data_IF_459875536384
#
_entry.id   IF_459875536384
#
_cell.length_a   1.000
_cell.length_b   1.000
_cell.length_c   1.000
_cell.angle_alpha   90.00
_cell.angle_beta   90.00
_cell.angle_gamma   90.00
#
_symmetry.space_group_name_H-M   'P 1'
#
loop_
_entity.id
_entity.type
_entity.pdbx_description
1 polymer ?
#
# COMPACT_ATOMS: atom_id res chain seq x y z
N UNK A 1 -33.33 2.43 8.04
CA UNK A 1 -31.72 1.76 7.77
C UNK A 1 -30.52 2.02 8.66
N UNK A 2 -30.63 1.29 10.00
CA UNK A 2 -29.22 1.52 10.38
C UNK A 2 -28.17 1.57 9.55
N UNK A 3 -27.62 2.73 9.65
CA UNK A 3 -25.77 2.17 8.95
C UNK A 3 -25.34 1.94 9.60
N UNK A 4 -25.11 0.15 9.73
CA UNK A 4 -23.71 0.39 10.87
C UNK A 4 -22.69 0.71 10.52
N UNK A 5 -22.03 1.20 11.49
CA UNK A 5 -20.67 2.25 12.16
C UNK A 5 -19.57 1.57 11.71
N UNK A 6 -18.79 1.77 10.67
CA UNK A 6 -17.29 0.90 10.05
C UNK A 6 -16.72 1.20 10.01
N UNK A 7 -15.21 0.96 10.56
CA UNK A 7 -14.15 0.92 10.87
C UNK A 7 -13.01 0.79 9.91
N UNK A 8 -12.40 1.43 9.62
CA UNK A 8 -11.18 1.21 8.46
C UNK A 8 -10.23 1.59 9.45
N UNK A 9 -9.30 0.03 9.11
CA UNK A 9 -8.16 -0.24 9.52
C UNK A 9 -6.96 -0.29 8.56
N UNK A 10 -5.83 0.32 9.03
CA UNK A 10 -4.89 0.94 7.93
C UNK A 10 -3.55 0.35 8.41
N UNK A 11 -2.74 -0.21 7.83
CA UNK A 11 -1.06 -0.40 8.31
C UNK A 11 -0.35 -0.74 7.17
N UNK A 12 1.05 -0.36 7.09
CA UNK A 12 2.12 -0.31 5.56
C UNK A 12 2.75 -1.70 6.11
N UNK A 13 2.42 -2.92 5.38
CA UNK A 13 3.02 -4.05 5.26
C UNK A 13 4.67 -4.22 5.01
N UNK A 14 5.46 -4.28 6.27
CA UNK A 14 6.63 -4.67 6.37
C UNK A 14 7.32 -5.50 4.90
N UNK A 15 6.21 -6.23 4.50
CA UNK A 15 6.98 -7.29 3.27
C UNK A 15 6.96 -6.97 1.83
N UNK A 16 6.24 -6.05 1.89
CA UNK A 16 5.65 -5.51 0.56
C UNK A 16 5.62 -3.85 0.27
N UNK A 17 5.68 -3.36 1.49
CA UNK A 17 5.41 -2.00 2.03
C UNK A 17 4.27 -1.24 1.32
N UNK A 18 2.89 -1.83 1.33
CA UNK A 18 2.16 -1.66 0.36
C UNK A 18 1.52 -0.99 1.91
N UNK A 19 0.46 0.18 1.45
CA UNK A 19 -0.42 0.02 2.48
C UNK A 19 -1.29 -0.92 2.15
N UNK A 20 -2.35 -1.63 3.21
CA UNK A 20 -2.93 -2.55 3.80
C UNK A 20 -4.37 -1.30 4.17
N UNK A 21 -5.32 -1.46 3.66
CA UNK A 21 -6.64 -0.42 3.86
C UNK A 21 -7.79 -1.44 3.95
N UNK A 22 -8.92 -1.87 5.28
CA UNK A 22 -9.59 -2.78 4.83
C UNK A 22 -10.67 -2.23 6.20
N UNK A 23 -11.66 -2.25 5.44
CA UNK A 23 -13.09 -1.60 6.08
C UNK A 23 -13.40 -3.21 6.93
N UNK A 24 -14.38 -2.91 8.19
CA UNK A 24 -14.74 -3.54 8.95
C UNK A 24 -15.50 -3.43 9.80
N UNK A 25 -16.94 -3.63 9.73
CA UNK A 25 -18.24 -3.26 10.62
C UNK A 25 -17.66 -3.30 12.10
N UNK A 26 -18.45 -2.82 13.10
CA UNK A 26 -17.54 -2.71 14.62
C UNK A 26 -18.44 -3.91 15.24
N UNK A 27 -19.77 -4.60 14.76
CA UNK A 27 -19.97 -5.77 14.78
C UNK A 27 -19.22 -7.08 14.67
N UNK A 28 -18.72 -6.64 13.57
CA UNK A 28 -17.54 -7.71 13.31
C UNK A 28 -16.61 -7.86 14.18
N UNK A 29 -16.12 -6.36 14.55
CA UNK A 29 -15.07 -6.29 15.16
C UNK A 29 -14.81 -6.38 16.95
N UNK A 30 -16.54 -6.02 17.26
CA UNK A 30 -17.16 -6.28 18.46
C UNK A 30 -16.93 -8.11 18.84
N UNK A 31 -17.98 -8.76 17.63
CA UNK A 31 -18.13 -9.97 17.74
C UNK A 31 -17.07 -11.20 17.82
N UNK A 32 -15.99 -11.09 17.06
CA UNK A 32 -14.91 -12.07 16.70
C UNK A 32 -13.51 -11.60 16.62
N UNK A 33 -12.74 -12.30 16.75
CA UNK A 33 -11.21 -12.21 16.64
C UNK A 33 -11.14 -11.58 14.91
N UNK A 34 -10.42 -10.98 14.14
CA UNK A 34 -10.49 -10.71 13.43
C UNK A 34 -9.01 -10.56 12.95
N UNK A 35 -8.15 -11.67 12.00
CA UNK A 35 -7.26 -11.45 11.09
C UNK A 35 -7.35 -10.73 9.41
N UNK A 36 -6.46 -10.11 9.43
CA UNK A 36 -6.45 -8.84 7.91
C UNK A 36 -4.90 -9.66 7.39
N UNK A 37 -5.03 -10.59 6.67
CA UNK A 37 -3.70 -10.87 5.71
C UNK A 37 -3.89 -9.89 4.62
N UNK A 38 -2.39 -9.32 4.46
CA UNK A 38 -2.07 -8.80 3.22
C UNK A 38 -2.50 -9.05 1.90
N UNK A 39 -2.57 -8.93 1.45
CA UNK A 39 -2.57 -9.59 -0.43
C UNK A 39 -1.13 -10.34 -0.79
N UNK A 40 0.19 -9.72 -0.49
CA UNK A 40 1.02 -10.37 -0.62
C UNK A 40 1.10 -11.75 0.40
N UNK A 41 0.61 -11.87 1.60
CA UNK A 41 0.69 -12.97 1.88
C UNK A 41 1.59 -12.96 3.22
N UNK A 42 2.63 -12.14 3.09
CA UNK A 42 3.54 -12.32 3.75
C UNK A 42 3.54 -11.57 5.08
N UNK A 43 2.08 -10.46 5.02
CA UNK A 43 1.89 -9.93 7.05
C UNK A 43 0.62 -9.98 7.18
N UNK A 44 0.42 -10.40 8.51
CA UNK A 44 -0.79 -10.18 9.03
C UNK A 44 -1.47 -9.28 9.72
N UNK A 45 -2.27 -8.70 9.94
CA UNK A 45 -2.85 -8.01 11.36
C UNK A 45 -4.01 -8.70 12.01
N UNK A 46 -3.74 -8.74 13.35
CA UNK A 46 -4.35 -9.48 14.65
C UNK A 46 -5.45 -8.34 15.08
N UNK A 47 -6.78 -8.72 15.31
CA UNK A 47 -7.95 -7.65 16.08
C UNK A 47 -8.42 -9.22 17.24
N UNK A 48 -7.68 -9.15 17.94
CA UNK A 48 -9.08 -9.31 19.68
C UNK A 48 -9.49 -8.87 20.44
N UNK A 49 -10.79 -8.72 20.10
CA UNK A 49 -11.64 -7.96 20.94
C UNK A 49 -11.63 -8.74 22.30
N UNK A 50 -11.52 -7.79 23.51
CA UNK A 50 -11.69 -7.96 24.22
C UNK A 50 -13.07 -7.16 25.44
N UNK A 51 -13.73 -7.76 26.35
CA UNK A 51 -14.94 -6.79 27.17
C UNK A 51 -14.35 -5.65 27.46
N UNK A 52 -13.26 -5.34 27.96
CA UNK A 52 -12.91 -3.86 27.82
C UNK A 52 -11.93 -3.25 27.23
N UNK A 53 -11.27 -3.90 26.87
CA UNK A 53 -9.89 -3.19 25.99
C UNK A 53 -9.85 -4.69 24.34
N UNK A 54 -9.33 -3.98 23.41
CA UNK A 54 -9.03 -4.69 22.20
C UNK A 54 -7.14 -4.86 22.23
N UNK A 55 -6.99 -5.74 21.65
CA UNK A 55 -5.95 -5.63 21.39
C UNK A 55 -5.70 -5.49 19.83
N UNK A 56 -4.22 -5.69 19.25
CA UNK A 56 -4.62 -5.23 18.31
C UNK A 56 -2.55 -5.44 17.72
N UNK A 57 -2.85 -6.94 17.42
CA UNK A 57 -1.32 -7.03 16.80
C UNK A 57 -0.86 -6.73 15.62
N UNK A 58 0.06 -5.66 15.45
CA UNK A 58 0.14 -5.09 13.55
C UNK A 58 1.97 -5.08 13.76
N UNK A 59 2.14 -5.85 12.37
CA UNK A 59 3.45 -5.65 11.93
C UNK A 59 3.91 -4.38 11.49
N UNK A 60 5.29 -4.36 12.27
CA UNK A 60 5.50 -2.81 12.00
C UNK A 60 6.93 -2.65 11.10
N UNK A 61 6.92 -1.90 10.16
CA UNK A 61 7.76 -1.58 8.92
C UNK A 61 9.19 -1.40 9.22
N UNK A 62 9.54 -1.04 10.52
CA UNK A 62 10.47 -0.02 11.01
C UNK A 62 11.53 -0.89 11.78
N UNK A 63 10.72 -1.41 12.72
CA UNK A 63 11.08 -2.87 14.07
C UNK A 63 11.48 -3.76 13.30
N UNK A 64 10.44 -4.13 12.39
CA UNK A 64 10.15 -5.58 11.23
C UNK A 64 9.83 -6.51 12.84
N UNK A 65 8.94 -6.20 13.66
CA UNK A 65 8.43 -7.23 14.78
C UNK A 65 7.30 -6.65 14.83
N UNK A 66 6.37 -7.43 15.75
CA UNK A 66 4.73 -7.59 15.24
C UNK A 66 4.85 -6.66 17.38
N UNK A 67 4.27 -5.32 17.11
CA UNK A 67 3.76 -4.94 18.14
C UNK A 67 2.54 -5.48 18.74
N UNK A 68 1.90 -5.63 19.71
CA UNK A 68 0.94 -5.55 20.63
C UNK A 68 0.54 -4.31 21.14
N UNK A 69 -0.57 -3.54 20.54
CA UNK A 69 -1.03 -2.20 21.20
C UNK A 69 -2.58 -2.99 21.73
N UNK A 70 -2.66 -2.04 22.94
CA UNK A 70 -4.02 -2.52 23.69
C UNK A 70 -4.96 -0.96 24.17
N UNK A 71 -5.61 -1.07 23.27
CA UNK A 71 -6.65 0.39 23.67
C UNK A 71 -8.16 -0.30 24.36
N UNK A 72 -8.65 0.76 24.92
CA UNK A 72 -9.92 0.64 25.38
C UNK A 72 -11.04 -0.03 24.18
N UNK A 73 -11.88 -0.55 24.23
CA UNK A 73 -12.99 -1.08 23.58
C UNK A 73 -14.06 0.11 22.80
N UNK A 74 -13.83 0.91 24.27
CA UNK A 74 -14.92 2.44 23.63
C UNK A 74 -14.11 3.57 22.99
N UNK A 75 -13.30 3.75 23.19
CA UNK A 75 -12.35 4.54 22.52
C UNK A 75 -11.80 3.60 21.15
N UNK A 76 -11.37 2.57 20.69
CA UNK A 76 -11.52 1.45 19.47
C UNK A 76 -12.61 1.74 18.45
N UNK A 77 -13.77 1.88 19.22
CA UNK A 77 -15.15 1.94 18.90
C UNK A 77 -15.75 3.60 18.09
N UNK A 78 -15.39 4.13 19.21
CA UNK A 78 -16.04 5.78 18.86
C UNK A 78 -15.39 6.65 18.61
N UNK A 79 -13.95 6.77 19.15
CA UNK A 79 -12.46 7.39 18.47
C UNK A 79 -12.62 7.77 16.96
N UNK A 80 -12.51 8.97 16.54
CA UNK A 80 -12.52 9.41 14.84
C UNK A 80 -11.21 9.01 14.61
N UNK A 81 -10.30 8.78 14.72
CA UNK A 81 -8.84 8.21 14.25
C UNK A 81 -7.99 8.00 15.63
N UNK A 82 -7.51 6.38 15.78
CA UNK A 82 -6.61 5.62 16.31
C UNK A 82 -5.35 5.77 15.49
N UNK A 83 -4.35 6.59 16.50
CA UNK A 83 -2.95 6.02 15.86
C UNK A 83 -1.72 5.81 16.78
N UNK A 84 -1.40 4.15 16.33
CA UNK A 84 -0.45 3.21 16.94
C UNK A 84 1.05 3.92 16.38
N UNK A 85 1.77 4.61 16.94
CA UNK A 85 2.94 4.61 17.17
C UNK A 85 4.29 3.60 17.63
N UNK A 86 5.14 3.63 17.25
CA UNK A 86 6.30 2.67 17.66
C UNK A 86 6.57 3.45 18.41
N UNK A 87 6.98 2.64 19.71
CA UNK A 87 8.16 3.23 20.82
C UNK A 87 9.43 3.45 20.16
N UNK A 88 9.80 2.39 19.60
CA UNK A 88 11.50 2.25 18.83
C UNK A 88 11.60 3.40 17.73
N UNK A 89 10.79 3.60 16.65
CA UNK A 89 11.09 4.62 15.98
C UNK A 89 10.27 5.90 16.07
N UNK A 90 9.49 5.99 16.51
CA UNK A 90 8.49 7.05 17.13
C UNK A 90 7.60 7.33 15.58
N UNK A 91 7.64 6.55 15.10
CA UNK A 91 6.48 6.24 13.91
C UNK A 91 4.77 5.66 14.35
N UNK A 92 4.32 6.10 13.46
CA UNK A 92 3.05 5.46 12.91
C UNK A 92 3.25 4.04 11.97
N UNK A 93 2.54 3.22 13.46
CA UNK A 93 2.51 1.68 12.47
C UNK A 93 1.28 1.14 12.08
N UNK A 94 -0.01 1.62 12.46
CA UNK A 94 -1.26 1.70 12.44
C UNK A 94 -2.43 2.63 12.38
N UNK A 95 -2.94 2.34 11.69
CA UNK A 95 -4.16 3.74 11.84
C UNK A 95 -5.96 2.63 12.16
N UNK A 96 -6.74 3.19 13.11
CA UNK A 96 -7.81 2.74 13.04
C UNK A 96 -8.56 3.89 12.61
N UNK A 97 -9.98 4.16 11.96
CA UNK A 97 -10.70 5.05 12.14
C UNK A 97 -11.90 5.18 11.09
N UNK A 98 -12.44 6.76 10.59
CA UNK A 98 -12.83 6.86 9.50
C UNK A 98 -12.16 6.38 8.26
N UNK A 99 -12.95 6.08 7.46
CA UNK A 99 -12.35 5.96 5.84
C UNK A 99 -11.59 7.04 5.84
N UNK A 100 -11.79 8.35 5.51
CA UNK A 100 -11.03 9.74 4.91
C UNK A 100 -10.24 9.96 5.74
N UNK A 101 -10.52 9.93 7.15
CA UNK A 101 -8.82 10.81 8.09
C UNK A 101 -8.06 9.27 7.56
N UNK A 102 -8.29 7.66 8.14
CA UNK A 102 -7.51 6.83 7.81
C UNK A 102 -6.73 6.72 6.23
N UNK A 103 -7.50 7.45 5.44
CA UNK A 103 -6.51 6.79 3.70
C UNK A 103 -5.74 8.42 4.01
N UNK A 104 -6.41 9.65 4.59
CA UNK A 104 -5.47 11.06 4.33
C UNK A 104 -4.65 10.61 5.27
N UNK A 105 -4.37 10.53 6.80
CA UNK A 105 -3.09 10.33 7.09
C UNK A 105 -2.49 9.00 6.65
N UNK A 106 -2.81 7.43 5.93
CA UNK A 106 -2.07 6.47 5.26
C UNK A 106 -1.20 7.72 3.70
N UNK A 107 -1.94 8.53 3.58
CA UNK A 107 -1.15 9.03 1.98
C UNK A 107 0.24 9.81 2.40
N UNK A 108 0.07 10.26 3.63
CA UNK A 108 0.73 11.53 4.34
C UNK A 108 1.95 10.60 4.63
N UNK A 109 1.79 9.63 5.57
CA UNK A 109 2.53 8.21 5.63
C UNK A 109 3.28 7.76 4.91
N UNK A 110 2.96 7.12 3.76
CA UNK A 110 3.46 7.36 2.57
C UNK A 110 4.35 8.23 1.82
N UNK A 111 4.06 9.38 1.90
CA UNK A 111 4.86 10.36 1.14
C UNK A 111 6.12 10.73 2.39
N UNK A 112 5.55 10.34 3.86
CA UNK A 112 6.95 10.82 4.68
C UNK A 112 7.96 9.71 4.62
N UNK A 113 7.14 8.49 4.29
CA UNK A 113 8.60 7.20 4.04
C UNK A 113 9.19 7.45 3.13
N UNK A 114 8.87 7.69 1.75
CA UNK A 114 8.65 7.66 0.52
C UNK A 114 10.03 9.25 0.65
N UNK A 115 10.19 9.82 1.55
CA UNK A 115 11.18 11.02 1.52
C UNK A 115 11.99 10.57 2.36
N UNK A 116 12.05 9.93 3.95
CA UNK A 116 12.57 9.64 4.53
C UNK A 116 13.76 8.53 4.39
N UNK A 117 13.09 7.63 3.41
CA UNK A 117 14.14 6.71 2.60
C UNK A 117 14.59 7.16 1.08
N UNK A 118 14.14 8.20 0.67
CA UNK A 118 14.69 8.85 -0.40
C UNK A 118 15.98 9.81 0.34
N UNK A 119 15.93 10.53 1.46
CA UNK A 119 16.87 11.01 2.16
C UNK A 119 17.64 9.91 2.89
N UNK A 120 17.68 8.90 3.41
CA UNK A 120 18.61 7.63 3.86
C UNK A 120 19.30 6.96 2.34
N UNK A 121 18.40 7.55 1.28
CA UNK A 121 18.66 6.71 -0.03
C UNK A 121 19.50 7.36 -0.87
N UNK A 122 21.09 7.77 -0.49
CA UNK A 122 22.43 8.04 -0.18
C UNK A 122 23.30 7.08 -0.26
N UNK A 123 22.65 5.40 -0.03
CA UNK A 123 22.94 3.90 0.15
C UNK A 123 22.28 3.66 0.02
N UNK A 124 22.01 2.27 -0.98
CA UNK A 124 21.62 1.67 -2.13
C UNK A 124 20.23 0.77 -0.94
N UNK A 125 19.01 0.51 -1.40
CA UNK A 125 18.27 -0.86 -0.68
C UNK A 125 16.82 0.07 -1.61
N UNK A 126 17.02 -0.17 -2.62
CA UNK A 126 15.66 -0.90 -3.17
C UNK A 126 15.19 -2.29 -3.37
N UNK A 127 13.95 -2.62 -2.86
CA UNK A 127 13.47 -3.70 -1.75
C UNK A 127 14.50 -5.15 -2.27
N UNK A 128 14.76 -5.39 -3.81
CA UNK A 128 15.56 -6.47 -4.54
C UNK A 128 16.28 -5.21 -5.20
N UNK A 129 17.77 -5.11 -5.18
CA UNK A 129 18.33 -3.96 -6.37
C UNK A 129 18.22 -4.73 -8.00
N UNK A 130 18.11 -6.08 -7.51
CA UNK A 130 18.06 -7.05 -8.74
C UNK A 130 16.87 -7.32 -9.64
N UNK A 131 15.81 -7.35 -8.78
CA UNK A 131 14.36 -7.22 -9.17
C UNK A 131 14.01 -6.22 -9.95
N UNK A 132 14.36 -4.68 -9.35
CA UNK A 132 13.90 -3.42 -9.74
C UNK A 132 14.80 -3.21 -11.31
N UNK A 133 16.17 -3.73 -11.18
CA UNK A 133 16.91 -4.00 -12.48
C UNK A 133 16.41 -4.18 -13.42
N UNK A 134 16.20 -6.17 -13.13
CA UNK A 134 15.41 -6.93 -14.06
C UNK A 134 14.29 -6.11 -14.86
N UNK A 135 13.29 -5.74 -13.94
CA UNK A 135 12.12 -5.39 -14.14
C UNK A 135 11.90 -3.82 -14.93
N UNK A 136 13.23 -3.06 -14.81
CA UNK A 136 13.26 -1.76 -15.71
C UNK A 136 13.88 -2.10 -16.68
N UNK A 137 14.61 -3.64 -16.77
CA UNK A 137 15.29 -4.03 -18.42
C UNK A 137 14.33 -5.02 -19.25
N UNK A 138 13.30 -5.55 -18.52
CA UNK A 138 12.38 -5.91 -19.58
C UNK A 138 11.04 -5.10 -19.91
N UNK A 139 11.00 -3.60 -19.30
CA UNK A 139 9.98 -2.51 -19.56
C UNK A 139 11.07 -2.00 -20.30
N UNK A 140 12.02 -1.73 -20.69
CA UNK A 140 12.97 -0.69 -21.70
C UNK A 140 12.98 -1.61 -22.98
N UNK A 141 13.26 -3.36 -22.97
CA UNK A 141 12.52 -3.88 -24.09
C UNK A 141 11.56 -3.61 -24.58
N UNK A 142 10.41 -3.57 -24.06
CA UNK A 142 8.77 -3.52 -24.52
C UNK A 142 8.84 -2.63 -24.93
N UNK A 143 9.29 -1.18 -24.30
CA UNK A 143 9.35 -0.11 -24.91
C UNK A 143 10.25 -0.10 -26.16
N UNK A 144 11.83 -0.62 -26.33
CA UNK A 144 12.13 0.08 -27.61
C UNK A 144 11.96 -0.97 -28.74
N UNK A 145 11.10 -2.12 -27.97
CA UNK A 145 9.77 -3.03 -29.44
C UNK A 145 8.77 -2.53 -29.93
N UNK A 146 8.64 -1.20 -29.25
CA UNK A 146 7.05 -0.28 -29.72
C UNK A 146 6.16 -0.99 -29.03
N UNK A 147 5.86 -1.92 -27.93
CA UNK A 147 5.00 -2.94 -27.47
C UNK A 147 4.04 -1.70 -26.07
N UNK A 148 4.48 -0.73 -26.05
CA UNK A 148 3.63 0.56 -25.15
C UNK A 148 3.43 1.02 -26.15
N UNK A 149 1.87 1.19 -25.62
CA UNK A 149 0.75 1.65 -26.77
C UNK A 149 -0.61 2.45 -25.40
N UNK A 150 -0.71 3.52 -25.80
CA UNK A 150 -1.63 3.99 -25.05
C UNK A 150 -3.33 4.03 -25.65
N UNK A 151 -4.02 3.87 -25.00
CA UNK A 151 -5.36 3.52 -25.80
C UNK A 151 -5.97 4.99 -25.99
N UNK A 152 -5.23 6.35 -26.16
CA UNK A 152 -5.10 7.32 -26.65
C UNK A 152 -4.46 7.81 -28.05
N UNK A 153 -3.70 6.44 -28.26
CA UNK A 153 -2.71 6.27 -29.87
C UNK A 153 -1.98 7.11 -29.55
N UNK A 154 -1.55 7.66 -28.63
CA UNK A 154 0.22 7.71 -28.45
C UNK A 154 0.92 7.00 -27.81
N UNK A 155 2.18 6.95 -28.58
CA UNK A 155 3.18 5.83 -28.33
C UNK A 155 4.58 7.02 -27.48
N UNK A 156 4.02 8.09 -27.11
CA UNK A 156 5.26 8.61 -26.45
C UNK A 156 4.29 8.60 -25.04
N UNK A 157 5.29 8.36 -23.60
CA UNK A 157 4.91 7.95 -22.40
C UNK A 157 6.19 8.52 -21.77
N UNK A 158 5.91 9.24 -20.49
CA UNK A 158 6.90 9.10 -19.04
C UNK A 158 7.10 8.75 -18.35
N UNK A 159 8.23 7.93 -17.75
CA UNK A 159 8.75 6.81 -16.63
C UNK A 159 8.80 7.36 -15.88
N UNK A 160 8.32 6.90 -14.27
CA UNK A 160 8.11 7.38 -13.18
C UNK A 160 8.12 6.28 -12.16
N UNK A 161 10.01 6.07 -11.83
CA UNK A 161 10.17 4.95 -11.53
C UNK A 161 9.96 5.54 -9.63
N UNK A 162 9.18 4.56 -8.53
CA UNK A 162 9.13 4.51 -7.45
C UNK A 162 9.58 3.28 -6.79
N UNK A 163 9.58 3.51 -5.23
CA UNK A 163 10.55 1.94 -5.09
C UNK A 163 9.95 0.60 -5.03
N UNK A 164 8.57 0.42 -5.19
CA UNK A 164 8.09 -0.47 -5.13
C UNK A 164 7.38 -1.05 -6.71
N UNK A 165 7.30 0.24 -7.60
CA UNK A 165 6.29 0.66 -8.34
C UNK A 165 6.55 1.37 -9.74
N UNK A 166 6.51 1.03 -10.94
CA UNK A 166 7.12 1.80 -11.99
C UNK A 166 5.80 2.18 -12.47
N UNK A 167 5.45 3.64 -13.07
CA UNK A 167 4.24 4.25 -13.21
C UNK A 167 4.81 4.91 -14.76
N UNK A 168 3.55 4.10 -16.00
CA UNK A 168 4.12 4.66 -17.13
C UNK A 168 2.99 5.36 -17.49
N UNK A 169 3.04 6.95 -17.62
CA UNK A 169 2.12 7.77 -17.65
C UNK A 169 2.29 8.77 -19.38
N UNK A 170 1.28 8.63 -19.99
CA UNK A 170 1.48 8.86 -20.88
C UNK A 170 1.57 10.56 -21.82
N UNK A 171 1.83 10.97 -22.32
CA UNK A 171 2.20 12.27 -22.45
C UNK A 171 1.28 13.18 -22.73
N UNK A 172 0.75 12.42 -23.86
CA UNK A 172 -0.75 13.25 -24.36
C UNK A 172 -2.13 13.11 -23.90
N UNK A 173 -2.64 11.91 -23.35
CA UNK A 173 -3.87 12.15 -22.30
C UNK A 173 -3.42 11.88 -20.68
N UNK A 174 -2.10 11.40 -20.42
CA UNK A 174 -2.20 11.80 -18.64
C UNK A 174 -2.49 10.59 -17.97
N UNK A 175 -2.81 9.34 -18.80
CA UNK A 175 -3.13 8.23 -18.25
C UNK A 175 -2.08 7.25 -17.87
N UNK A 176 -2.33 6.85 -17.12
CA UNK A 176 -1.44 6.44 -15.84
C UNK A 176 -1.35 4.60 -15.42
N UNK A 177 -0.41 3.96 -16.06
CA UNK A 177 -0.32 2.91 -15.82
C UNK A 177 0.53 2.35 -14.82
N UNK A 178 0.08 1.54 -13.66
CA UNK A 178 1.12 1.32 -12.91
C UNK A 178 1.52 -0.27 -12.66
N UNK A 179 2.56 -0.73 -12.66
CA UNK A 179 3.33 -1.62 -13.01
C UNK A 179 4.24 -2.15 -11.57
N UNK A 180 3.57 -3.01 -10.28
CA UNK A 180 4.34 -3.52 -9.25
C UNK A 180 5.68 -3.94 -9.97
N UNK A 181 7.08 -3.62 -8.92
CA UNK A 181 7.99 -4.03 -9.10
C UNK A 181 9.05 -4.12 -7.49
N UNK A 182 8.35 -5.20 -6.67
CA UNK A 182 8.35 -5.22 -5.53
C UNK A 182 8.73 -6.69 -5.23
N UNK A 183 8.39 -8.08 -5.59
CA UNK A 183 8.62 -9.22 -5.51
C UNK A 183 9.25 -10.05 -7.26
N UNK A 184 9.99 -10.78 -6.80
CA UNK A 184 10.26 -11.96 -8.09
C UNK A 184 9.25 -12.05 -8.68
N UNK A 185 7.32 -12.35 -7.73
CA UNK A 185 6.90 -13.04 -8.92
C UNK A 185 6.10 -11.67 -10.26
N UNK A 186 6.60 -10.35 -9.47
CA UNK A 186 6.31 -9.69 -10.91
C UNK A 186 7.07 -9.43 -11.40
N UNK A 187 8.48 -10.06 -12.26
CA UNK A 187 9.39 -10.07 -13.17
C UNK A 187 8.32 -11.56 -13.85
N UNK A 188 7.70 -12.35 -13.17
CA UNK A 188 7.15 -13.72 -13.99
C UNK A 188 5.74 -12.46 -14.86
N UNK A 189 5.11 -11.87 -14.24
CA UNK A 189 4.02 -11.05 -14.17
C UNK A 189 4.12 -10.22 -15.10
N UNK A 190 5.53 -9.61 -15.73
CA UNK A 190 6.25 -8.69 -16.70
C UNK A 190 6.32 -9.20 -17.71
N UNK A 191 7.29 -10.55 -17.60
CA UNK A 191 7.76 -11.35 -18.74
C UNK A 191 6.86 -12.06 -19.75
N UNK A 192 5.76 -12.55 -18.93
CA UNK A 192 4.64 -12.70 -19.88
C UNK A 192 4.04 -12.12 -20.86
N UNK A 193 4.58 -10.53 -20.25
CA UNK A 193 3.67 -9.92 -21.20
C UNK A 193 4.09 -8.95 -22.39
N UNK A 194 4.06 -9.20 -23.65
CA UNK A 194 4.55 -8.65 -25.25
C UNK A 194 3.70 -7.46 -25.53
N UNK A 195 3.36 -6.46 -24.74
CA UNK A 195 2.56 -5.37 -25.09
C UNK A 195 1.91 -5.32 -24.01
N UNK A 196 2.39 -3.43 -23.26
CA UNK A 196 1.96 -3.15 -22.51
C UNK A 196 0.91 -1.85 -22.97
N UNK A 197 -0.16 -1.82 -22.59
CA UNK A 197 -1.61 -1.00 -22.79
C UNK A 197 -1.71 0.24 -21.55
N UNK A 198 -1.49 1.06 -21.67
CA UNK A 198 -1.82 2.49 -20.51
C UNK A 198 -3.09 2.76 -21.24
N UNK A 199 -4.29 2.55 -20.09
CA UNK A 199 -5.08 2.98 -20.07
C UNK A 199 -5.11 4.58 -19.90
N UNK A 200 -5.88 5.60 -20.98
CA UNK A 200 -6.03 7.02 -21.11
C UNK A 200 -6.96 7.11 -19.62
N UNK A 201 -6.83 8.24 -19.07
CA UNK A 201 -7.98 8.52 -18.21
C UNK A 201 -9.27 8.60 -18.58
N UNK A 202 -10.35 7.60 -17.81
CA UNK A 202 -11.42 7.43 -18.50
C UNK A 202 -12.30 8.08 -17.17
N UNK A 203 -12.33 9.66 -16.95
CA UNK A 203 -13.64 10.09 -16.36
C UNK A 203 -14.27 9.02 -15.46
N UNK A 204 -13.69 8.24 -15.10
CA UNK A 204 -14.62 7.42 -13.81
C UNK A 204 -15.11 8.83 -12.92
N UNK A 205 -16.62 9.39 -13.66
CA UNK A 205 -17.45 10.24 -12.86
C UNK A 205 -18.55 8.79 -12.46
N UNK A 206 -18.83 8.77 -10.79
CA UNK A 206 -19.88 9.16 -9.66
C UNK A 206 -19.37 9.30 -8.51
#
# INVERSE_FOLDING_TARGET
MVEEPKRTLAYICPSCRQPVVIERSLFQLAASESTLSCPCGHSKLHIVPGEDRVKITVPCLFCQKDHVVSCSAHAFLHERALAFSCATSGLDCCYVGEERDVFSVMRRLEETLDKLETEAGQAGSFLDEIVMKEVLSELKEIASRGGVSCTCGAREFKMKIKFSTVELICAQCGGTLRIPAAVADDIDAICCKRTLTIHGRREEGR
#
